data_IF_780094713491
#
_entry.id   IF_780094713491
#
_cell.length_a   1.000
_cell.length_b   1.000
_cell.length_c   1.000
_cell.angle_alpha   90.00
_cell.angle_beta   90.00
_cell.angle_gamma   90.00
#
_symmetry.space_group_name_H-M   'P 1'
#
loop_
_entity.id
_entity.type
_entity.pdbx_description
1 polymer ?
#
# COMPACT_ATOMS: atom_id res chain seq x y z
N UNK A 1 5.47 -15.72 -1.31
CA UNK A 1 4.14 -15.58 -2.55
C UNK A 1 5.17 -14.79 -3.46
N UNK A 2 5.11 -14.19 -4.84
CA UNK A 2 5.71 -13.53 -5.67
C UNK A 2 4.98 -11.88 -5.07
N UNK A 3 5.68 -10.82 -4.78
CA UNK A 3 5.00 -9.77 -4.47
C UNK A 3 4.65 -9.04 -5.79
N UNK A 4 5.94 -9.62 -7.13
CA UNK A 4 5.39 -9.28 -8.61
C UNK A 4 4.59 -9.69 -9.37
N UNK A 5 3.61 -10.68 -8.89
CA UNK A 5 2.62 -11.37 -9.39
C UNK A 5 1.42 -11.00 -8.76
N UNK A 6 1.61 -10.58 -7.44
CA UNK A 6 0.22 -9.77 -6.72
C UNK A 6 0.32 -8.25 -6.75
N UNK A 7 1.42 -7.74 -6.73
CA UNK A 7 1.18 -5.80 -7.34
C UNK A 7 1.59 -5.46 -8.46
N UNK A 8 2.36 -6.23 -9.13
CA UNK A 8 2.28 -5.71 -10.75
C UNK A 8 4.14 -4.71 -10.26
N UNK A 9 4.09 -4.10 -11.24
CA UNK A 9 5.32 -3.20 -11.71
C UNK A 9 4.85 -2.39 -9.95
N UNK A 10 4.21 -1.77 -9.18
CA UNK A 10 4.29 -1.39 -7.53
C UNK A 10 4.86 -1.96 -6.98
N UNK A 11 5.79 -3.04 -6.78
CA UNK A 11 6.36 -4.12 -5.83
C UNK A 11 8.08 -3.77 -6.86
N UNK A 12 8.29 -2.88 -7.26
CA UNK A 12 9.43 -2.10 -7.87
C UNK A 12 9.42 -0.86 -7.22
N UNK A 13 8.79 -0.37 -6.93
CA UNK A 13 8.98 0.83 -5.91
C UNK A 13 9.02 0.76 -4.64
N UNK A 14 10.38 1.96 -4.21
CA UNK A 14 10.96 1.29 -2.78
C UNK A 14 10.94 2.56 -1.98
N UNK A 15 9.75 3.72 -2.20
CA UNK A 15 9.09 4.71 -1.65
C UNK A 15 8.20 5.03 -2.39
N UNK A 16 7.00 5.65 -1.32
CA UNK A 16 5.51 6.23 -1.02
C UNK A 16 5.20 7.06 -2.19
N UNK A 17 6.87 7.98 -2.16
CA UNK A 17 7.00 8.99 -3.05
C UNK A 17 6.96 8.22 -4.66
N UNK A 18 7.27 6.90 -5.02
CA UNK A 18 7.91 6.89 -6.17
C UNK A 18 6.06 5.94 -6.47
N UNK A 19 5.67 5.13 -5.45
CA UNK A 19 3.96 4.97 -5.76
C UNK A 19 3.13 5.75 -6.12
N UNK A 20 3.00 6.91 -5.59
CA UNK A 20 2.26 8.13 -5.71
C UNK A 20 2.44 8.59 -7.25
N UNK A 21 3.55 8.98 -7.52
CA UNK A 21 4.08 8.96 -9.12
C UNK A 21 3.30 8.01 -9.76
N UNK A 22 3.34 6.59 -9.67
CA UNK A 22 2.85 5.30 -10.32
C UNK A 22 1.58 5.85 -10.19
N UNK A 23 0.95 5.84 -9.01
CA UNK A 23 -0.38 5.95 -8.96
C UNK A 23 -1.34 7.13 -10.05
N UNK A 24 -0.48 8.24 -10.15
CA UNK A 24 -1.11 9.50 -11.05
C UNK A 24 -0.78 9.79 -12.47
N UNK A 25 -0.18 8.51 -12.73
CA UNK A 25 0.05 7.94 -14.13
C UNK A 25 -0.79 6.71 -14.48
N UNK A 26 -1.04 5.99 -13.69
CA UNK A 26 -1.80 4.53 -13.91
C UNK A 26 -3.47 4.77 -14.50
N UNK A 27 -3.65 3.82 -15.17
CA UNK A 27 -5.04 3.72 -15.63
C UNK A 27 -5.74 2.56 -15.21
N UNK A 28 -7.29 2.55 -14.78
CA UNK A 28 -8.05 1.73 -14.00
C UNK A 28 -7.65 1.40 -12.72
N UNK A 29 -9.24 1.44 -12.05
CA UNK A 29 -8.72 1.28 -10.63
C UNK A 29 -8.06 0.07 -9.59
N UNK A 30 -8.54 -0.83 -10.43
CA UNK A 30 -7.51 -2.38 -10.10
C UNK A 30 -6.08 -1.95 -9.40
N UNK A 31 -5.46 -1.62 -10.86
CA UNK A 31 -4.02 -1.10 -10.75
C UNK A 31 -3.82 -0.13 -9.75
N UNK A 32 -4.62 1.02 -9.36
CA UNK A 32 -4.79 1.96 -8.37
C UNK A 32 -4.79 1.24 -6.94
N UNK A 33 -5.48 0.23 -7.20
CA UNK A 33 -5.97 -0.44 -5.70
C UNK A 33 -4.22 -1.47 -5.50
N UNK A 34 -3.98 -1.90 -6.23
CA UNK A 34 -2.63 -2.62 -6.16
C UNK A 34 -1.95 -2.11 -5.33
N UNK A 35 -1.29 -0.59 -6.27
CA UNK A 35 -0.42 0.50 -5.70
C UNK A 35 -0.77 0.77 -4.52
N UNK A 36 -1.71 1.26 -4.18
CA UNK A 36 -2.48 1.57 -2.46
C UNK A 36 -1.95 0.50 -1.79
N UNK A 37 -2.18 -0.71 -1.97
CA UNK A 37 -2.34 -2.02 -1.17
C UNK A 37 -1.08 -1.98 -0.97
N UNK A 38 -0.12 -2.15 -2.12
CA UNK A 38 1.59 -2.03 -1.44
C UNK A 38 2.12 -1.13 -1.18
N UNK A 39 1.69 0.43 -1.25
CA UNK A 39 2.02 1.48 -0.44
C UNK A 39 1.99 1.33 1.13
N UNK A 40 0.90 0.17 1.34
CA UNK A 40 0.57 0.17 2.98
C UNK A 40 1.58 -1.18 3.46
N UNK A 41 1.78 -1.76 2.54
CA UNK A 41 2.86 -3.07 2.90
C UNK A 41 4.25 -2.61 3.02
N UNK A 42 4.42 -1.58 2.27
CA UNK A 42 5.85 -1.37 2.31
C UNK A 42 5.88 -0.12 3.23
N UNK A 43 4.82 0.48 3.68
CA UNK A 43 5.06 1.58 5.08
C UNK A 43 4.97 0.27 6.35
N UNK A 44 4.32 -0.22 6.35
CA UNK A 44 4.33 -1.69 7.39
C UNK A 44 5.73 -2.07 7.66
N UNK A 45 6.63 -2.34 6.75
CA UNK A 45 7.65 -2.87 6.47
C UNK A 45 8.95 -1.64 7.12
N UNK A 46 8.58 -0.60 6.98
CA UNK A 46 9.32 0.55 7.32
C UNK A 46 9.06 1.18 8.95
N UNK A 47 7.71 0.52 9.73
CA UNK A 47 8.01 0.63 10.78
C UNK A 47 8.78 0.17 11.68
N UNK A 48 8.95 0.71 12.91
CA UNK A 48 10.02 0.14 14.26
C UNK A 48 9.42 -1.20 14.15
N UNK A 49 10.80 -2.08 14.34
CA UNK A 49 10.39 -3.70 14.31
C UNK A 49 10.78 -4.34 15.82
N UNK A 50 10.20 -5.23 16.19
CA UNK A 50 10.48 -5.30 17.52
C UNK A 50 9.41 -6.44 18.11
N UNK A 51 9.47 -6.99 19.61
CA UNK A 51 8.24 -7.43 20.41
C UNK A 51 7.22 -6.39 21.40
N UNK A 52 7.38 -5.44 21.36
CA UNK A 52 6.80 -4.41 22.68
C UNK A 52 5.30 -4.86 21.55
N UNK A 53 4.83 -3.66 22.56
CA UNK A 53 3.49 -3.22 22.47
C UNK A 53 3.73 -1.64 21.41
N UNK A 54 4.38 -0.73 21.74
CA UNK A 54 4.54 0.27 21.46
C UNK A 54 4.98 0.22 19.66
N UNK A 55 5.87 -0.90 19.90
CA UNK A 55 6.60 -1.31 18.37
C UNK A 55 5.30 -1.66 17.47
N UNK A 56 4.25 -2.59 17.54
CA UNK A 56 3.24 -2.97 17.34
C UNK A 56 2.13 -1.74 16.82
N UNK A 57 2.18 -0.71 17.42
CA UNK A 57 1.61 0.47 17.44
C UNK A 57 2.08 1.64 16.81
N UNK A 58 3.69 1.17 16.71
CA UNK A 58 4.40 2.05 15.51
C UNK A 58 4.24 1.56 14.17
N UNK A 59 3.51 0.58 13.79
CA UNK A 59 3.35 0.12 12.74
C UNK A 59 1.37 0.75 12.05
N UNK A 60 0.92 0.90 13.43
CA UNK A 60 -0.48 1.75 12.57
C UNK A 60 -0.03 3.07 12.54
N UNK A 61 0.77 3.46 12.82
CA UNK A 61 1.37 4.75 13.01
C UNK A 61 1.78 5.01 11.77
N UNK A 62 2.78 4.33 11.28
CA UNK A 62 3.25 4.18 10.19
C UNK A 62 2.29 4.31 8.48
N UNK A 63 1.32 3.73 8.82
CA UNK A 63 -0.07 3.02 8.18
C UNK A 63 -0.99 4.31 8.03
N UNK A 64 -1.16 4.89 9.14
CA UNK A 64 -1.81 5.92 9.14
C UNK A 64 -1.36 7.24 8.52
N UNK A 65 0.28 7.61 8.34
CA UNK A 65 0.98 8.57 7.95
C UNK A 65 0.91 7.98 6.21
N UNK A 66 1.41 6.86 6.16
CA UNK A 66 0.86 6.19 4.57
C UNK A 66 -0.39 6.90 3.72
N UNK A 67 -1.78 6.38 4.69
CA UNK A 67 -2.66 6.64 4.27
C UNK A 67 -3.18 7.97 4.02
N UNK A 68 -2.89 8.80 4.61
CA UNK A 68 -2.36 10.72 4.80
C UNK A 68 -2.19 10.95 3.40
N UNK A 69 -0.63 10.31 3.41
CA UNK A 69 -0.01 10.79 1.89
C UNK A 69 -0.53 10.19 0.50
N UNK A 70 -1.01 8.99 0.74
CA UNK A 70 -1.41 8.21 -0.78
C UNK A 70 -3.11 9.10 -0.96
N UNK A 71 -3.60 9.13 0.06
CA UNK A 71 -5.49 9.77 -0.02
C UNK A 71 -4.63 11.48 -0.99
N UNK A 72 -3.92 11.92 -0.03
CA UNK A 72 -3.55 13.74 -0.80
C UNK A 72 -3.29 13.28 -1.88
N UNK A 73 -1.98 12.54 -2.37
CA UNK A 73 -1.33 12.52 -3.31
C UNK A 73 -2.08 11.73 -4.93
N UNK A 74 -3.29 11.63 -4.84
CA UNK A 74 -4.04 10.58 -5.81
C UNK A 74 -5.33 11.66 -5.27
N UNK A 75 -5.71 12.26 -5.03
CA UNK A 75 -6.71 13.46 -4.76
C UNK A 75 -8.16 13.17 -3.87
N UNK A 76 -7.86 11.73 -3.22
CA UNK A 76 -8.57 11.18 -2.36
C UNK A 76 -9.61 10.60 -3.25
N UNK A 77 -9.23 9.71 -4.86
CA UNK A 77 -9.95 8.42 -5.09
C UNK A 77 -10.15 7.80 -4.73
N UNK A 78 -11.69 7.48 -5.14
CA UNK A 78 -12.11 6.11 -4.38
C UNK A 78 -11.65 4.90 -4.17
N UNK A 79 -10.60 4.45 -5.60
CA UNK A 79 -9.81 2.75 -5.38
C UNK A 79 -9.11 3.55 -4.35
N UNK A 80 -7.74 4.34 -4.07
CA UNK A 80 -6.84 4.31 -3.20
C UNK A 80 -8.02 4.69 -1.52
N UNK A 81 -8.61 5.83 -1.52
CA UNK A 81 -9.31 5.80 -0.22
C UNK A 81 -9.49 4.52 0.35
N UNK A 82 -10.86 3.75 -0.21
CA UNK A 82 -11.21 2.54 0.37
C UNK A 82 -9.81 1.52 0.77
N UNK A 83 -8.87 0.95 -0.01
CA UNK A 83 -7.80 0.26 -0.04
C UNK A 83 -7.11 0.54 1.05
N UNK A 84 -6.63 2.02 1.55
CA UNK A 84 -5.61 2.72 2.23
C UNK A 84 -6.92 2.53 3.80
N UNK A 85 -7.89 2.64 3.62
CA UNK A 85 -8.67 2.80 4.95
C UNK A 85 -9.33 1.28 5.12
N UNK A 86 -9.57 0.22 4.48
CA UNK A 86 -9.48 -0.88 4.97
C UNK A 86 -8.26 -1.66 4.83
N UNK A 87 -6.92 -1.77 5.06
CA UNK A 87 -6.21 -2.35 5.38
C UNK A 87 -5.62 -1.81 6.19
N UNK A 88 -5.75 -0.18 6.50
CA UNK A 88 -5.79 0.47 8.27
C UNK A 88 -6.88 -0.43 9.47
N UNK A 89 -8.33 -0.26 8.89
CA UNK A 89 -8.86 -0.34 10.25
C UNK A 89 -8.60 -1.77 10.33
N UNK A 90 -8.74 -3.35 9.51
CA UNK A 90 -8.64 -3.78 9.53
C UNK A 90 -7.49 -4.65 10.53
N UNK A 91 -6.20 -3.70 10.01
CA UNK A 91 -4.87 -4.18 11.07
C UNK A 91 -4.94 -3.26 12.60
N UNK A 92 -5.75 -2.66 12.45
CA UNK A 92 -6.50 -2.01 13.41
C UNK A 92 -6.78 -3.05 14.77
N UNK A 93 -8.25 -3.55 14.16
CA UNK A 93 -8.70 -4.48 14.41
C UNK A 93 -8.15 -5.55 14.80
N UNK A 94 -7.21 -6.09 14.33
CA UNK A 94 -6.17 -7.16 14.21
C UNK A 94 -5.50 -7.33 16.07
N UNK A 95 -4.67 -6.17 15.78
CA UNK A 95 -3.89 -5.37 16.90
C UNK A 95 -5.13 -5.55 18.33
N UNK A 96 -6.01 -5.31 18.10
CA UNK A 96 -6.87 -4.75 19.52
C UNK A 96 -6.93 -6.28 19.72
N UNK A 97 -7.47 -7.16 18.35
CA UNK A 97 -8.31 -8.89 18.99
C UNK A 97 -7.16 -9.48 19.67
N UNK A 98 -5.84 -9.34 19.26
CA UNK A 98 -4.52 -9.36 19.63
C UNK A 98 -4.14 -9.61 20.83
N UNK A 99 -4.36 -8.55 21.17
CA UNK A 99 -4.00 -7.62 22.23
C UNK A 99 -4.91 -8.22 23.72
N UNK A 100 -3.84 -9.08 24.25
CA UNK A 100 -4.46 -8.98 25.55
C UNK A 100 -3.88 -8.31 26.62
N UNK A 101 -4.59 -7.47 27.64
CA UNK A 101 -3.91 -6.44 28.43
C UNK A 101 -2.46 -6.56 29.07
N UNK A 102 -1.55 -6.03 29.50
CA UNK A 102 -0.70 -6.18 30.01
C UNK A 102 0.16 -7.52 29.53
N UNK A 103 -0.27 -8.44 29.13
CA UNK A 103 0.35 -9.50 29.12
C UNK A 103 0.39 -10.59 27.45
N UNK A 104 0.22 -9.79 26.72
CA UNK A 104 0.01 -10.59 24.75
C UNK A 104 -0.68 -9.12 24.22
N UNK A 105 0.39 -9.09 23.05
CA UNK A 105 0.32 -8.28 21.72
C UNK A 105 0.92 -8.84 20.85
N UNK A 106 0.17 -8.69 19.45
CA UNK A 106 1.04 -8.93 18.33
C UNK A 106 2.68 -8.23 18.28
N UNK A 107 3.63 -9.29 17.78
CA UNK A 107 4.91 -8.45 17.20
C UNK A 107 4.72 -7.55 16.31
N UNK A 108 5.68 -6.78 16.10
CA UNK A 108 5.58 -5.65 14.92
C UNK A 108 5.85 -6.84 13.17
N UNK A 109 6.67 -7.81 13.61
CA UNK A 109 6.60 -8.89 12.72
C UNK A 109 4.91 -9.65 11.63
N UNK A 110 4.19 -9.79 12.92
CA UNK A 110 3.35 -10.59 13.40
C UNK A 110 2.01 -9.45 12.53
N UNK A 111 2.01 -8.15 12.57
CA UNK A 111 1.18 -7.30 12.16
C UNK A 111 1.37 -6.97 10.82
N UNK A 112 3.02 -6.87 10.34
CA UNK A 112 3.64 -6.63 8.48
C UNK A 112 2.73 -7.67 8.35
N UNK A 113 3.20 -9.29 9.12
CA UNK A 113 2.49 -10.63 7.81
C UNK A 113 1.40 -10.10 7.61
N UNK A 114 0.04 -9.71 8.82
CA UNK A 114 -1.29 -9.76 8.63
C UNK A 114 -1.87 -8.30 7.34
N UNK A 115 -0.87 -7.19 7.34
CA UNK A 115 -0.95 -6.39 6.49
C UNK A 115 -0.84 -6.89 5.03
N UNK A 116 0.44 -7.44 4.74
CA UNK A 116 0.46 -8.56 3.38
C UNK A 116 -0.58 -8.80 3.61
N UNK A 117 -1.54 -9.90 4.16
CA UNK A 117 -2.72 -10.91 4.05
C UNK A 117 -4.22 -10.40 3.32
N UNK A 118 -4.16 -8.89 4.16
CA UNK A 118 -5.33 -8.03 3.50
C UNK A 118 -4.70 -7.47 2.26
N UNK A 119 -3.50 -6.89 1.93
CA UNK A 119 -3.15 -6.32 0.99
C UNK A 119 -2.88 -7.12 -0.38
N UNK A 120 -2.88 -8.47 -0.19
CA UNK A 120 -2.83 -9.10 -1.68
C UNK A 120 -3.92 -9.38 -1.74
N UNK A 121 -5.52 -9.33 -1.15
CA UNK A 121 -6.67 -9.43 -1.93
C UNK A 121 -7.43 -7.86 -2.70
N UNK A 122 -6.29 -7.15 -2.50
CA UNK A 122 -6.26 -6.22 -3.75
C UNK A 122 -5.26 -6.28 -4.86
N UNK A 123 -4.79 -7.25 -5.15
CA UNK A 123 -4.07 -7.70 -6.20
C UNK A 123 -4.46 -7.55 -7.60
N UNK A 124 -3.38 -7.18 -8.90
CA UNK A 124 -3.54 -7.04 -9.91
C UNK A 124 -3.13 -7.46 -10.62
N UNK A 125 -3.41 -8.61 -11.32
CA UNK A 125 -2.35 -9.45 -12.11
C UNK A 125 -2.75 -9.26 -13.97
N UNK A 126 -3.60 -8.05 -14.04
CA UNK A 126 -3.47 -7.46 -15.19
C UNK A 126 -2.79 -6.78 -16.35
N UNK A 127 -2.62 -6.51 -17.35
CA UNK A 127 -1.71 -5.41 -17.98
C UNK A 127 -2.23 -4.40 -17.81
N UNK A 128 -1.06 -3.55 -17.00
CA UNK A 128 -1.19 -2.32 -16.43
C UNK A 128 -0.59 -1.44 -17.69
N UNK A 129 -1.37 0.25 -17.55
CA UNK A 129 -1.69 0.99 -18.67
C UNK A 129 -1.62 2.06 -17.73
N UNK A 130 -0.61 2.92 -18.40
CA UNK A 130 -0.24 4.58 -18.20
C UNK A 130 -0.28 5.11 -19.37
N UNK A 131 -0.81 6.68 -18.99
CA UNK A 131 -0.53 7.55 -19.76
C UNK A 131 1.11 7.95 -19.94
N UNK A 132 0.96 8.04 -21.55
CA UNK A 132 2.45 8.62 -21.85
C UNK A 132 2.50 10.41 -21.84
N UNK A 133 3.35 10.83 -21.45
CA UNK A 133 3.54 12.42 -21.31
C UNK A 133 4.93 12.66 -21.91
N UNK A 134 4.52 13.81 -23.33
CA UNK A 134 5.41 14.39 -23.93
C UNK A 134 6.23 15.59 -23.25
N UNK A 135 7.47 15.70 -23.95
CA UNK A 135 8.21 16.88 -23.55
C UNK A 135 7.78 17.93 -23.26
N UNK A 136 6.04 18.63 -22.81
CA UNK A 136 5.67 19.58 -22.91
C UNK A 136 4.34 19.31 -21.49
N UNK A 137 4.08 18.00 -21.14
CA UNK A 137 3.68 17.64 -20.07
C UNK A 137 2.36 17.56 -20.53
N UNK A 138 2.23 17.06 -22.09
CA UNK A 138 0.86 16.81 -22.94
C UNK A 138 0.89 15.27 -22.39
N UNK A 139 -0.55 14.55 -22.31
CA UNK A 139 -0.65 13.12 -22.68
C UNK A 139 -0.54 13.24 -23.82
N UNK A 140 0.37 12.28 -24.60
CA UNK A 140 0.64 11.76 -26.07
C UNK A 140 0.15 10.85 -26.23
N UNK A 141 -0.42 9.55 -25.29
CA UNK A 141 -0.80 8.14 -26.03
C UNK A 141 -0.89 7.22 -24.08
N UNK A 142 -1.66 6.58 -24.71
CA UNK A 142 -1.69 5.26 -23.31
C UNK A 142 -0.69 4.04 -23.95
N UNK A 143 0.30 3.29 -23.06
CA UNK A 143 1.04 2.31 -22.99
C UNK A 143 0.68 0.90 -22.15
N UNK A 144 1.17 -0.21 -22.45
CA UNK A 144 0.84 -1.19 -21.62
C UNK A 144 2.50 -1.57 -20.91
N UNK A 145 2.56 -2.00 -19.59
CA UNK A 145 3.63 -1.82 -19.18
C UNK A 145 3.81 -3.32 -18.04
N UNK A 146 4.80 -3.50 -17.66
CA UNK A 146 5.58 -4.65 -16.55
C UNK A 146 6.48 -4.13 -15.91
N UNK A 147 6.85 -3.07 -16.36
CA UNK A 147 8.15 -2.45 -14.93
C UNK A 147 8.19 -0.80 -14.95
N UNK A 148 8.23 -0.12 -14.08
CA UNK A 148 8.31 0.93 -13.91
C UNK A 148 9.39 1.86 -14.61
#
# INVERSE_FOLDING_TARGET
>A
MNEREIFGPASGCQSLSELALLQRRVLGDDAKRAIAAYAMVLSGRSAPQGDYFEDALGVLDCLGAAKMELDKSSFHTKPTVIVTATILSETQRFVDEMTIPCTEWPTSGEVVSFIFEIAAKFACAGPWKRTVVGLHGQVTGIEEFDRI
#
